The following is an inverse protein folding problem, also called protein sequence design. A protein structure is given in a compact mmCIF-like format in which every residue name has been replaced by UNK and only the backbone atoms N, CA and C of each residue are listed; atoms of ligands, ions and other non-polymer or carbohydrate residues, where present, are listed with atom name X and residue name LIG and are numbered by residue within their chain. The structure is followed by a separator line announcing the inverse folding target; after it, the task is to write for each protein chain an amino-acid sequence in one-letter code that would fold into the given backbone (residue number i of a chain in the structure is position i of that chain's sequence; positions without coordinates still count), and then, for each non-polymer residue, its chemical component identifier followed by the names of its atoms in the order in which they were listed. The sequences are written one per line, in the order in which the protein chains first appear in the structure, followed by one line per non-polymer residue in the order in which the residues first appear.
data_IF_171408516168
#
_entry.id   IF_171408516168
#
_cell.length_a   1.000
_cell.length_b   1.000
_cell.length_c   1.000
_cell.angle_alpha   90.00
_cell.angle_beta   90.00
_cell.angle_gamma   90.00
#
_symmetry.space_group_name_H-M   'P 1'
#
loop_
_entity.id
_entity.type
_entity.pdbx_description
1 polymer ?
#
# COMPACT_ATOMS: atom_id res chain seq x y z
N UNK A 1 25.05 -49.17 47.07
CA UNK A 1 23.86 -48.88 46.40
C UNK A 1 23.67 -48.05 45.77
N UNK A 2 23.54 -47.72 44.78
CA UNK A 2 23.54 -46.31 43.52
C UNK A 2 22.74 -45.46 43.44
N UNK A 3 22.19 -44.48 44.02
CA UNK A 3 21.66 -43.47 43.72
C UNK A 3 20.88 -42.56 42.82
N UNK A 4 19.65 -42.60 42.68
CA UNK A 4 18.17 -41.95 41.96
C UNK A 4 18.24 -40.51 41.73
N UNK A 5 18.78 -39.95 40.70
CA UNK A 5 18.52 -38.67 40.26
C UNK A 5 17.29 -38.34 39.63
N UNK A 6 16.20 -37.58 39.97
CA UNK A 6 15.04 -37.66 38.84
C UNK A 6 15.19 -36.49 37.95
N UNK A 7 15.27 -36.89 36.55
CA UNK A 7 15.28 -36.34 35.66
C UNK A 7 14.05 -36.35 35.09
N UNK A 8 13.22 -35.05 35.14
CA UNK A 8 12.10 -34.50 34.34
C UNK A 8 12.12 -34.14 33.04
N UNK A 9 12.30 -35.63 32.08
CA UNK A 9 11.91 -35.22 30.69
C UNK A 9 10.47 -35.15 30.34
N UNK A 10 10.37 -33.50 29.76
CA UNK A 10 9.59 -32.88 29.11
C UNK A 10 10.28 -32.70 27.24
N UNK A 11 9.72 -33.97 27.06
CA UNK A 11 10.06 -34.31 25.42
C UNK A 11 8.47 -33.56 24.85
N UNK A 12 8.46 -32.33 24.78
CA UNK A 12 7.30 -31.64 23.76
C UNK A 12 8.04 -32.26 22.69
N UNK A 13 7.00 -33.36 21.36
CA UNK A 13 7.26 -33.34 20.13
C UNK A 13 6.95 -31.81 19.53
N UNK A 14 7.97 -31.56 19.33
CA UNK A 14 8.15 -30.81 17.86
C UNK A 14 7.41 -31.21 16.72
N UNK A 15 6.44 -30.84 16.29
CA UNK A 15 5.76 -31.15 15.52
C UNK A 15 6.34 -30.47 14.24
N UNK A 16 7.18 -31.00 13.49
CA UNK A 16 7.44 -30.27 12.24
C UNK A 16 6.33 -30.73 11.53
N UNK A 17 5.58 -29.58 11.04
CA UNK A 17 4.41 -29.65 10.36
C UNK A 17 4.74 -29.31 9.27
N UNK A 18 5.34 -30.53 8.04
CA UNK A 18 5.57 -30.29 6.60
C UNK A 18 4.42 -29.05 6.11
N UNK A 19 5.03 -27.93 5.38
CA UNK A 19 3.95 -27.47 4.84
C UNK A 19 3.34 -27.77 3.55
N UNK A 20 2.14 -28.30 3.83
CA UNK A 20 1.57 -28.77 2.77
C UNK A 20 0.96 -27.58 2.14
N UNK A 21 1.08 -28.34 0.69
CA UNK A 21 1.11 -26.71 -0.15
C UNK A 21 -0.19 -26.20 -0.57
N UNK A 22 -1.22 -26.20 0.56
CA UNK A 22 -2.70 -26.07 -0.19
C UNK A 22 -2.84 -25.40 1.48
N UNK A 23 -2.57 -24.76 2.72
CA UNK A 23 -3.38 -23.81 4.08
C UNK A 23 -3.43 -22.60 3.47
N UNK A 24 -4.40 -22.32 2.91
CA UNK A 24 -4.88 -21.21 2.64
C UNK A 24 -5.28 -20.82 4.26
N UNK A 25 -4.09 -19.46 4.47
CA UNK A 25 -4.29 -18.90 6.07
C UNK A 25 -6.06 -18.41 5.64
N UNK A 26 -6.76 -18.79 6.60
CA UNK A 26 -8.46 -17.90 6.32
C UNK A 26 -8.29 -16.42 6.46
N UNK A 27 -9.48 -15.57 6.03
CA UNK A 27 -9.18 -14.09 5.71
C UNK A 27 -9.69 -13.24 7.01
N UNK A 28 -9.72 -14.33 8.38
CA UNK A 28 -10.80 -13.88 9.22
C UNK A 28 -9.80 -13.94 10.54
N UNK A 29 -8.60 -13.32 10.49
CA UNK A 29 -7.99 -13.66 11.81
C UNK A 29 -6.96 -12.09 12.14
N UNK A 30 -7.90 -11.44 12.49
CA UNK A 30 -7.15 -9.67 12.50
C UNK A 30 -5.88 -9.96 13.41
N UNK A 31 -4.83 -9.39 12.51
CA UNK A 31 -3.42 -9.08 13.18
C UNK A 31 -2.18 -9.96 13.28
N UNK A 32 -2.82 -10.89 12.65
CA UNK A 32 -1.42 -12.34 11.84
C UNK A 32 -0.79 -11.47 10.59
N UNK A 33 0.42 -10.93 10.62
CA UNK A 33 0.74 -10.90 10.01
C UNK A 33 1.29 -11.62 8.63
N UNK A 34 0.92 -11.45 7.63
CA UNK A 34 1.24 -12.36 6.12
C UNK A 34 2.73 -12.54 5.74
N UNK A 35 3.24 -13.50 6.04
CA UNK A 35 4.90 -13.60 6.39
C UNK A 35 5.14 -14.21 4.69
N UNK A 36 5.66 -13.35 4.42
CA UNK A 36 6.32 -13.32 2.70
C UNK A 36 7.82 -13.63 2.97
N UNK A 37 8.22 -15.24 2.45
CA UNK A 37 9.56 -15.27 2.22
C UNK A 37 10.56 -14.24 1.29
N UNK A 38 11.75 -13.95 2.06
CA UNK A 38 12.82 -13.55 1.27
C UNK A 38 12.90 -14.01 -0.24
N UNK A 39 12.73 -13.07 -1.29
CA UNK A 39 13.14 -13.83 -2.60
C UNK A 39 11.79 -14.51 -3.69
N UNK A 40 10.94 -14.28 -2.51
CA UNK A 40 9.53 -14.76 -3.20
C UNK A 40 8.41 -13.91 -3.41
N UNK A 41 7.54 -14.84 -4.19
CA UNK A 41 6.45 -13.78 -4.91
C UNK A 41 5.60 -14.60 -4.41
N UNK A 42 4.03 -13.85 -3.52
CA UNK A 42 2.95 -14.64 -3.25
C UNK A 42 1.52 -13.61 -3.91
N UNK A 43 0.33 -14.87 -3.89
CA UNK A 43 -0.62 -13.62 -4.18
C UNK A 43 -1.05 -12.77 -2.99
N UNK A 44 -1.39 -11.99 -3.05
CA UNK A 44 -2.05 -11.06 -2.35
C UNK A 44 -3.57 -11.52 -1.67
N UNK A 45 -3.40 -11.35 -0.48
CA UNK A 45 -4.36 -12.03 0.80
C UNK A 45 -5.47 -10.93 1.07
N UNK A 46 -6.70 -11.34 1.40
CA UNK A 46 -7.34 -10.47 2.58
C UNK A 46 -8.64 -9.93 2.11
N UNK A 47 -9.25 -9.22 2.31
CA UNK A 47 -10.68 -9.07 2.23
C UNK A 47 -11.12 -8.41 0.47
N UNK A 48 -11.89 -9.46 -0.37
CA UNK A 48 -12.30 -8.61 -1.57
C UNK A 48 -11.38 -8.56 -2.43
N UNK A 49 -10.26 -9.31 -2.20
CA UNK A 49 -9.08 -9.26 -3.22
C UNK A 49 -9.05 -10.21 -4.41
N UNK A 50 -9.26 -8.88 -5.65
CA UNK A 50 -9.79 -9.84 -7.02
C UNK A 50 -8.31 -10.24 -7.80
N UNK A 51 -7.74 -9.15 -7.61
CA UNK A 51 -5.77 -9.67 -7.77
C UNK A 51 -4.90 -9.15 -7.62
N UNK A 52 -3.85 -9.79 -7.51
CA UNK A 52 -2.22 -8.71 -7.48
C UNK A 52 -1.45 -9.97 -6.52
N UNK A 53 -0.57 -9.30 -6.56
CA UNK A 53 0.96 -10.21 -6.18
C UNK A 53 1.64 -9.45 -5.22
N UNK A 54 2.51 -10.28 -4.31
CA UNK A 54 2.99 -9.36 -3.21
C UNK A 54 4.23 -9.89 -3.68
N UNK A 55 6.00 -9.39 -3.47
CA UNK A 55 7.29 -10.17 -3.92
C UNK A 55 7.95 -9.23 -2.72
N UNK A 56 9.02 -10.01 -1.82
CA UNK A 56 9.46 -9.51 -1.19
C UNK A 56 11.00 -9.62 -1.20
N UNK A 57 12.09 -8.51 -0.95
CA UNK A 57 13.42 -8.68 -1.44
C UNK A 57 14.24 -8.12 -0.19
N UNK A 58 15.28 -8.25 0.73
CA UNK A 58 15.38 -7.96 1.91
C UNK A 58 14.11 -7.28 2.75
N UNK A 59 14.02 -6.05 2.96
CA UNK A 59 13.01 -5.43 3.50
C UNK A 59 12.37 -4.61 2.54
N UNK A 60 12.35 -4.87 1.29
CA UNK A 60 11.21 -3.83 -0.08
C UNK A 60 10.32 -5.21 0.01
N UNK A 61 9.05 -4.67 -0.27
CA UNK A 61 7.87 -5.45 -0.62
C UNK A 61 7.60 -4.38 -1.71
N UNK A 62 7.31 -5.17 -2.69
CA UNK A 62 6.80 -4.59 -4.12
C UNK A 62 5.33 -5.20 -4.34
N UNK A 63 4.32 -4.57 -4.30
CA UNK A 63 2.86 -4.99 -5.23
C UNK A 63 2.77 -4.68 -6.61
N UNK A 64 1.95 -5.59 -6.83
CA UNK A 64 1.61 -5.50 -8.51
C UNK A 64 0.37 -5.96 -8.47
N UNK A 65 -0.46 -5.26 -9.47
CA UNK A 65 -1.54 -5.18 -9.46
C UNK A 65 -3.03 -5.66 -8.77
N UNK A 66 -2.43 -4.88 -7.39
CA UNK A 66 -3.62 -4.59 -6.47
C UNK A 66 -4.79 -4.45 -6.71
N UNK A 67 -5.71 -4.88 -6.94
CA UNK A 67 -7.08 -4.78 -6.86
C UNK A 67 -7.58 -5.09 -6.31
N UNK A 68 -9.32 -4.35 -5.27
CA UNK A 68 -10.05 -5.26 -4.60
C UNK A 68 -11.87 -4.98 -5.50
N UNK A 69 -12.63 -6.15 -5.03
CA UNK A 69 -13.68 -6.19 -5.85
C UNK A 69 -14.47 -4.82 -5.40
N UNK A 70 -15.52 -4.54 -6.19
CA UNK A 70 -16.86 -3.62 -5.93
C UNK A 70 -17.97 -4.13 -6.07
N UNK A 71 -18.85 -4.06 -4.92
CA UNK A 71 -20.16 -4.77 -4.85
C UNK A 71 -20.56 -3.82 -3.68
N UNK A 72 -22.15 -3.59 -4.08
CA UNK A 72 -22.60 -2.93 -3.41
C UNK A 72 -23.61 -3.86 -2.41
N UNK A 73 -22.90 -4.18 -0.86
CA UNK A 73 -24.13 -5.47 -0.27
C UNK A 73 -23.69 -5.02 1.16
N UNK A 74 -24.88 -5.01 2.19
CA UNK A 74 -24.60 -5.02 3.15
C UNK A 74 -23.17 -5.60 3.97
N UNK A 75 -22.32 -4.86 4.22
CA UNK A 75 -21.36 -4.73 5.79
C UNK A 75 -19.75 -4.97 4.59
N UNK A 76 -19.65 -4.86 3.10
CA UNK A 76 -18.44 -4.13 2.31
C UNK A 76 -19.01 -2.54 1.99
N UNK A 77 -17.67 -1.93 1.90
CA UNK A 77 -17.36 -1.00 1.10
C UNK A 77 -18.22 -0.35 0.03
N UNK A 78 -19.17 0.31 -0.38
CA UNK A 78 -19.97 0.82 -1.42
C UNK A 78 -18.64 1.91 -2.69
N UNK A 79 -17.80 2.06 -1.96
CA UNK A 79 -17.20 3.36 -2.45
C UNK A 79 -16.47 3.43 -2.99
N UNK A 80 -15.68 2.17 -4.36
CA UNK A 80 -14.61 2.24 -5.16
C UNK A 80 -13.31 2.46 -4.70
N UNK A 81 -13.36 2.26 -3.29
CA UNK A 81 -11.49 2.40 -2.91
C UNK A 81 -10.96 0.70 -2.62
N UNK A 82 -9.86 1.12 -2.34
CA UNK A 82 -8.99 -0.16 -2.31
C UNK A 82 -7.74 0.42 -1.01
N UNK A 83 -8.08 -0.69 0.10
CA UNK A 83 -7.42 -0.45 1.25
C UNK A 83 -5.81 -1.32 1.87
N UNK A 84 -5.21 -0.55 2.16
CA UNK A 84 -3.75 -1.46 1.92
C UNK A 84 -3.54 -1.11 4.03
N UNK A 85 -2.93 -2.60 4.52
CA UNK A 85 -1.95 -2.47 5.87
C UNK A 85 -0.70 -2.76 5.75
N UNK A 86 0.57 -2.28 5.58
CA UNK A 86 1.64 -2.31 5.63
C UNK A 86 2.35 -3.49 6.83
N UNK A 87 1.99 -3.08 8.23
CA UNK A 87 2.32 -3.64 9.13
C UNK A 87 1.78 -5.43 9.27
N UNK A 88 0.94 -5.32 8.45
CA UNK A 88 0.67 -7.18 8.49
C UNK A 88 0.62 -7.60 6.99
N UNK A 89 1.11 -7.09 5.55
CA UNK A 89 1.30 -7.18 4.50
C UNK A 89 0.36 -7.52 3.63
N UNK A 90 -1.22 -6.95 3.61
CA UNK A 90 -2.42 -7.34 3.56
C UNK A 90 -3.71 -6.34 3.20
N UNK A 91 -4.24 -6.80 2.31
CA UNK A 91 -5.32 -6.11 1.89
C UNK A 91 -6.17 -5.63 3.00
N UNK A 92 -7.03 -4.33 3.41
CA UNK A 92 -7.54 -3.70 4.38
C UNK A 92 -9.14 -3.70 3.99
N UNK A 93 -10.13 -3.16 5.12
CA UNK A 93 -10.87 -2.65 5.07
C UNK A 93 -11.27 -1.20 5.31
N UNK A 94 -12.67 -0.48 5.13
CA UNK A 94 -12.83 0.47 5.63
C UNK A 94 -12.43 0.93 7.11
N UNK A 95 -12.44 -0.19 7.87
CA UNK A 95 -12.70 -0.13 9.46
C UNK A 95 -10.99 -0.01 9.85
N UNK A 96 -10.20 -0.58 8.87
CA UNK A 96 -8.94 -0.81 9.60
C UNK A 96 -7.46 -0.67 8.82
N UNK A 97 -7.86 0.17 7.60
CA UNK A 97 -7.07 -0.02 6.42
C UNK A 97 -5.76 1.54 7.20
N UNK A 98 -4.54 1.34 6.92
CA UNK A 98 -3.33 2.28 7.15
C UNK A 98 -3.20 3.17 5.86
N UNK A 99 -3.81 2.84 4.36
CA UNK A 99 -3.76 3.72 3.30
C UNK A 99 -4.93 3.17 2.62
N UNK A 100 -5.89 4.29 2.35
CA UNK A 100 -6.85 4.24 1.27
C UNK A 100 -6.04 4.74 0.40
N UNK A 101 -6.35 3.95 -1.26
CA UNK A 101 -6.44 4.25 -2.17
C UNK A 101 -7.37 4.57 -2.60
N UNK A 102 -7.84 5.72 -3.80
CA UNK A 102 -8.98 5.97 -4.82
C UNK A 102 -9.29 5.07 -5.78
N UNK A 103 -10.17 4.05 -6.27
CA UNK A 103 -10.72 3.21 -7.23
C UNK A 103 -10.69 4.28 -8.35
N UNK A 104 -10.54 5.56 -8.57
CA UNK A 104 -10.83 6.78 -9.44
C UNK A 104 -9.96 7.00 -10.18
N UNK A 105 -9.80 7.57 -11.35
CA UNK A 105 -9.25 8.09 -12.12
C UNK A 105 -8.09 9.08 -11.66
N UNK A 106 -8.48 10.13 -10.19
CA UNK A 106 -7.92 10.95 -9.42
C UNK A 106 -6.87 10.19 -8.61
N UNK A 107 -6.90 8.65 -8.06
CA UNK A 107 -5.82 8.09 -7.39
C UNK A 107 -5.32 8.46 -5.87
N UNK A 108 -6.74 9.42 -5.17
CA UNK A 108 -5.57 10.51 -4.15
C UNK A 108 -5.86 9.16 -3.14
N UNK A 109 -4.81 9.71 -2.22
CA UNK A 109 -4.24 8.82 -1.00
C UNK A 109 -4.68 9.56 0.06
N UNK A 110 -5.17 8.78 0.90
CA UNK A 110 -5.90 9.47 2.62
C UNK A 110 -5.19 8.31 3.48
N UNK A 111 -5.49 8.65 4.49
CA UNK A 111 -4.98 7.70 5.72
C UNK A 111 -5.75 8.16 6.91
N UNK A 112 -5.99 7.45 7.90
CA UNK A 112 -6.56 7.98 9.24
C UNK A 112 -5.64 8.17 10.18
N UNK A 113 -4.37 8.06 9.69
CA UNK A 113 -3.02 8.51 10.46
C UNK A 113 -2.40 9.26 9.39
N UNK A 114 -0.73 9.53 9.98
CA UNK A 114 0.35 10.43 9.83
C UNK A 114 0.54 10.42 8.24
N UNK A 115 0.12 11.24 6.87
CA UNK A 115 0.84 10.77 5.81
C UNK A 115 1.60 12.41 5.42
N UNK A 116 2.88 11.41 4.67
CA UNK A 116 3.82 12.91 4.47
C UNK A 116 4.00 12.84 2.96
N UNK A 117 4.88 13.84 2.24
CA UNK A 117 5.67 13.44 0.66
C UNK A 117 6.94 14.32 1.19
N UNK A 118 8.02 13.67 0.53
CA UNK A 118 9.36 13.97 0.39
C UNK A 118 9.81 13.83 -0.69
N UNK A 119 10.83 15.01 -1.46
CA UNK A 119 11.36 15.08 -2.88
C UNK A 119 12.73 14.46 -2.65
N UNK A 120 12.49 13.30 -2.54
CA UNK A 120 13.80 11.90 -2.16
C UNK A 120 13.28 10.98 -3.04
N UNK A 121 14.38 10.44 -3.78
CA UNK A 121 14.15 9.22 -4.40
C UNK A 121 13.70 7.81 -3.19
N UNK A 122 13.20 6.41 -3.17
CA UNK A 122 12.82 5.75 -2.19
C UNK A 122 13.88 4.91 -1.81
N UNK A 123 14.89 4.63 -2.59
CA UNK A 123 16.20 4.61 -1.89
C UNK A 123 16.80 4.98 -1.23
N UNK A 124 16.58 6.33 -0.87
CA UNK A 124 17.45 7.44 -0.15
C UNK A 124 17.17 8.03 0.66
N UNK A 125 15.96 7.71 0.67
CA UNK A 125 14.94 7.88 2.27
C UNK A 125 15.39 6.98 3.63
N UNK A 126 15.42 7.62 4.54
CA UNK A 126 15.35 7.55 5.69
C UNK A 126 14.55 7.88 6.97
N UNK A 127 14.59 6.79 7.80
CA UNK A 127 13.80 7.79 9.22
C UNK A 127 13.49 9.14 9.80
N UNK A 128 15.04 10.07 9.52
CA UNK A 128 15.18 10.93 9.94
C UNK A 128 14.44 12.18 8.91
N UNK A 129 14.26 11.41 8.09
CA UNK A 129 13.52 12.55 6.84
C UNK A 129 12.01 12.79 7.05
N UNK A 130 11.17 12.09 8.24
CA UNK A 130 9.81 12.09 8.56
C UNK A 130 9.93 13.46 9.18
N UNK A 131 10.95 14.54 9.72
CA UNK A 131 10.97 15.52 10.32
C UNK A 131 10.66 16.46 9.68
N UNK A 132 11.38 16.38 8.73
CA UNK A 132 11.30 17.65 7.25
C UNK A 132 10.84 17.08 5.84
N UNK A 133 9.74 16.20 5.76
CA UNK A 133 8.90 15.86 5.22
C UNK A 133 7.71 16.56 5.28
N UNK A 134 6.98 17.18 3.99
CA UNK A 134 6.14 18.08 3.42
C UNK A 134 4.31 17.15 4.22
N UNK A 135 3.87 18.13 4.78
CA UNK A 135 2.02 17.40 4.75
C UNK A 135 1.49 17.70 3.36
N UNK A 136 0.64 17.04 3.22
CA UNK A 136 -0.01 16.90 2.09
C UNK A 136 -0.96 18.67 1.63
N UNK A 137 -0.57 18.91 1.13
CA UNK A 137 -1.42 20.40 1.09
C UNK A 137 -3.00 20.37 0.96
N UNK A 138 -3.45 21.41 1.07
CA UNK A 138 -5.14 21.46 1.05
C UNK A 138 -5.58 21.59 -0.87
N UNK A 139 -6.28 20.80 -1.01
CA UNK A 139 -7.13 20.63 -2.48
C UNK A 139 -8.85 20.88 -2.52
N UNK A 140 -9.53 20.63 -3.49
CA UNK A 140 -10.57 20.36 -3.39
C UNK A 140 -11.32 18.81 -2.91
N UNK A 141 -9.97 17.92 -3.46
CA UNK A 141 -10.29 16.47 -2.69
C UNK A 141 -11.04 16.56 -1.13
N UNK A 142 -10.23 17.71 -0.07
CA UNK A 142 -10.14 18.21 1.33
C UNK A 142 -8.61 18.42 1.68
N UNK A 143 -8.40 17.73 2.84
CA UNK A 143 -7.30 18.32 3.61
C UNK A 143 -6.72 17.11 4.14
N UNK A 144 -4.81 16.93 3.97
CA UNK A 144 -4.49 16.11 4.05
C UNK A 144 -4.87 14.88 3.12
N UNK A 145 -5.00 15.28 1.84
CA UNK A 145 -5.01 14.04 0.75
C UNK A 145 -3.52 14.42 -0.10
N UNK A 146 -3.25 13.36 -0.70
CA UNK A 146 -2.18 13.23 -1.09
C UNK A 146 -2.76 12.91 -2.63
N UNK A 147 -2.90 13.78 -3.72
CA UNK A 147 -3.73 13.66 -4.79
C UNK A 147 -2.70 14.04 -6.28
N UNK A 148 -3.24 15.01 -6.96
CA UNK A 148 -2.95 15.61 -8.07
C UNK A 148 -1.33 16.65 -7.49
N UNK A 149 -0.67 16.37 -8.23
CA UNK A 149 1.08 17.29 -7.96
C UNK A 149 0.56 18.03 -9.22
N UNK A 150 0.46 17.86 -10.10
CA UNK A 150 0.23 18.76 -11.41
C UNK A 150 -0.20 18.16 -12.53
N UNK A 151 -0.74 19.33 -13.37
CA UNK A 151 -1.79 19.12 -14.55
C UNK A 151 -0.82 19.80 -15.79
N UNK A 152 -0.82 19.06 -16.73
CA UNK A 152 0.00 19.18 -18.12
C UNK A 152 -0.83 18.82 -19.07
N UNK A 153 -1.24 19.79 -20.30
CA UNK A 153 -1.80 19.90 -21.61
C UNK A 153 -2.28 21.26 -21.76
N UNK A 154 -3.05 21.47 -23.11
CA UNK A 154 -3.73 22.55 -23.06
C UNK A 154 -5.28 22.42 -23.54
N UNK A 155 -5.75 23.35 -22.46
CA UNK A 155 -7.15 23.21 -22.21
C UNK A 155 -7.82 23.10 -21.19
N UNK A 156 -6.79 22.95 -20.27
CA UNK A 156 -7.27 22.50 -18.72
C UNK A 156 -8.63 23.27 -17.72
N UNK A 157 -9.31 22.87 -17.75
CA UNK A 157 -10.55 23.45 -17.12
C UNK A 157 -10.01 24.19 -15.63
N UNK A 158 -9.78 25.07 -15.28
CA UNK A 158 -9.59 25.80 -13.54
C UNK A 158 -10.06 25.13 -13.06
N UNK A 159 -10.92 24.32 -12.94
CA UNK A 159 -11.96 22.96 -11.99
C UNK A 159 -10.58 22.11 -11.69
N UNK A 160 -10.12 21.86 -12.90
CA UNK A 160 -8.84 20.71 -12.63
C UNK A 160 -7.64 21.12 -12.54
N UNK A 161 -7.32 22.32 -12.23
CA UNK A 161 -6.10 22.91 -12.10
C UNK A 161 -6.08 23.08 -10.64
N UNK A 162 -7.47 23.42 -10.24
CA UNK A 162 -7.61 23.22 -8.88
C UNK A 162 -7.30 22.27 -7.93
N UNK A 163 -6.94 21.34 -8.15
CA UNK A 163 -6.86 19.86 -7.88
C UNK A 163 -5.25 19.57 -7.64
N UNK A 164 -4.34 20.26 -8.93
CA UNK A 164 -2.60 20.06 -8.80
C UNK A 164 -2.44 21.55 -7.98
N UNK A 165 -2.01 20.74 -6.60
CA UNK A 165 -1.44 21.90 -5.47
C UNK A 165 0.00 21.79 -5.35
N UNK A 166 0.56 20.97 -6.07
CA UNK A 166 2.13 20.62 -5.91
C UNK A 166 3.05 19.54 -4.58
N UNK A 167 1.69 19.11 -4.04
CA UNK A 167 1.73 18.41 -2.63
C UNK A 167 1.13 17.25 -3.17
N UNK A 168 0.55 16.36 -4.65
CA UNK A 168 0.56 15.34 -5.04
C UNK A 168 1.30 14.36 -5.16
N UNK A 169 1.10 12.80 -5.68
CA UNK A 169 1.90 11.94 -5.89
C UNK A 169 2.05 11.93 -7.47
N UNK A 170 1.33 12.38 -8.11
CA UNK A 170 1.63 12.56 -9.72
C UNK A 170 0.66 13.46 -10.43
N UNK A 171 1.38 13.59 -12.00
CA UNK A 171 0.98 14.33 -13.04
C UNK A 171 0.14 13.79 -13.98
N UNK A 172 -0.96 14.58 -14.19
CA UNK A 172 -2.30 14.52 -14.82
C UNK A 172 -1.98 15.15 -16.34
N UNK A 173 -1.37 13.81 -17.17
CA UNK A 173 -1.43 14.75 -18.79
C UNK A 173 -3.16 14.36 -19.63
N UNK A 174 -3.54 15.93 -19.30
CA UNK A 174 -4.71 16.07 -19.80
C UNK A 174 -4.92 16.06 -20.98
N UNK A 175 -3.92 16.56 -22.42
CA UNK A 175 -4.34 16.26 -23.97
C UNK A 175 -3.31 15.23 -23.92
N UNK A 176 -2.84 14.17 -23.32
CA UNK A 176 -2.36 13.09 -23.61
C UNK A 176 -2.86 11.95 -22.62
N UNK A 177 -4.31 12.17 -23.29
CA UNK A 177 -5.15 10.51 -23.19
C UNK A 177 -5.30 10.62 -21.77
N UNK A 178 -5.59 11.56 -20.96
CA UNK A 178 -5.86 11.34 -19.43
C UNK A 178 -5.74 10.75 -18.32
N UNK A 179 -4.24 10.50 -19.05
CA UNK A 179 -3.36 9.40 -18.32
C UNK A 179 -2.51 10.27 -16.69
N UNK A 180 -2.26 9.67 -15.92
CA UNK A 180 -1.68 9.40 -14.81
C UNK A 180 -0.20 8.72 -14.69
N UNK A 181 0.72 9.81 -14.38
CA UNK A 181 2.30 9.93 -14.02
C UNK A 181 3.00 10.24 -12.58
N UNK A 182 3.75 8.81 -11.93
CA UNK A 182 4.14 9.24 -10.31
C UNK A 182 5.06 10.52 -10.51
N UNK A 183 5.14 10.91 -9.54
CA UNK A 183 6.22 12.53 -9.97
C UNK A 183 7.35 11.60 -9.62
N UNK A 184 8.64 12.06 -10.28
CA UNK A 184 9.71 11.20 -10.54
C UNK A 184 10.83 12.08 -9.17
N UNK A 185 11.15 10.55 -8.62
CA UNK A 185 11.93 10.93 -7.20
C UNK A 185 10.76 11.67 -6.03
N UNK A 186 9.75 11.02 -5.57
CA UNK A 186 8.80 11.96 -4.43
C UNK A 186 8.67 10.35 -3.92
N UNK A 187 9.26 10.44 -2.78
CA UNK A 187 8.67 9.31 -1.88
C UNK A 187 7.34 9.65 -1.16
N UNK A 188 6.29 8.72 -0.54
CA UNK A 188 5.15 9.13 0.17
C UNK A 188 6.01 8.54 1.51
N UNK A 189 5.59 9.15 2.65
CA UNK A 189 5.50 8.42 3.96
C UNK A 189 4.46 8.04 5.00
N UNK A 190 4.07 7.39 5.56
CA UNK A 190 2.96 6.34 6.55
C UNK A 190 3.48 6.31 8.31
N UNK A 191 3.29 6.97 8.87
CA UNK A 191 3.54 6.62 10.04
C UNK A 191 2.18 6.98 11.05
N UNK A 192 1.65 5.94 11.71
CA UNK A 192 1.13 5.64 13.43
C UNK A 192 1.51 4.97 14.83
N UNK A 193 2.11 5.87 15.58
CA UNK A 193 2.86 5.12 16.62
C UNK A 193 4.25 5.38 16.34
N UNK A 194 4.67 3.96 16.59
CA UNK A 194 6.23 3.78 15.99
C UNK A 194 6.57 3.11 14.78
N UNK A 195 5.58 2.63 14.22
CA UNK A 195 5.56 2.58 12.50
C UNK A 195 5.56 3.63 12.04
N UNK A 196 6.91 3.56 11.01
CA UNK A 196 7.31 4.84 9.73
C UNK A 196 7.06 3.65 8.63
N UNK A 197 6.71 3.89 7.73
CA UNK A 197 6.92 3.33 6.36
C UNK A 197 7.25 4.40 5.38
N UNK A 198 7.92 4.02 4.71
CA UNK A 198 7.94 4.52 3.09
C UNK A 198 7.27 3.72 1.62
N UNK A 199 6.76 4.71 1.34
CA UNK A 199 5.89 4.05 0.04
C UNK A 199 6.38 4.64 -1.48
N UNK A 200 6.12 3.86 -2.53
CA UNK A 200 5.85 5.05 -3.82
C UNK A 200 4.99 3.97 -4.73
N UNK A 201 3.98 4.96 -5.20
CA UNK A 201 2.90 4.44 -6.25
C UNK A 201 3.63 4.16 -7.25
N UNK A 202 4.03 3.66 -8.09
CA UNK A 202 4.45 3.07 -9.34
C UNK A 202 3.60 3.08 -10.56
N UNK A 203 2.56 3.17 -10.44
CA UNK A 203 0.77 2.91 -11.15
C UNK A 203 0.13 3.10 -11.02
N UNK A 204 -1.27 3.33 -11.23
CA UNK A 204 -2.50 3.17 -11.40
C UNK A 204 -3.42 2.08 -12.34
N UNK A 205 -2.57 1.66 -13.10
CA UNK A 205 -2.90 0.89 -14.61
C UNK A 205 -2.59 -0.57 -14.31
N UNK A 206 -3.16 -1.37 -15.11
CA UNK A 206 -3.12 -2.71 -15.04
C UNK A 206 -1.57 -3.36 -15.58
N UNK A 207 -0.79 -3.94 -15.40
CA UNK A 207 0.70 -4.48 -15.14
C UNK A 207 1.71 -3.38 -15.16
N UNK A 208 1.17 -2.18 -14.65
CA UNK A 208 2.23 -0.84 -14.99
C UNK A 208 2.11 0.05 -15.99
N UNK A 209 1.39 -0.59 -17.03
CA UNK A 209 1.09 0.21 -18.08
C UNK A 209 0.08 1.33 -18.60
N UNK A 210 1.39 2.62 -18.69
CA UNK A 210 -0.12 3.82 -18.61
C UNK A 210 -0.55 3.71 -19.83
N UNK A 211 -1.87 4.38 -19.51
CA UNK A 211 -3.17 4.63 -20.25
C UNK A 211 -3.79 3.27 -20.68
N UNK A 212 -3.58 2.30 -19.57
CA UNK A 212 -4.10 0.43 -19.71
C UNK A 212 -5.38 0.53 -19.19
N UNK A 213 -5.77 -0.96 -18.63
CA UNK A 213 -6.73 -0.62 -17.85
C UNK A 213 -6.79 -0.19 -16.42
N UNK A 214 -7.86 0.49 -15.92
CA UNK A 214 -7.27 1.32 -14.82
C UNK A 214 -8.67 0.55 -13.41
N UNK A 215 -9.01 0.65 -12.62
CA UNK A 215 -7.96 0.89 -11.32
C UNK A 215 -7.24 -0.54 -10.86
N UNK A 216 -5.67 -0.26 -11.18
CA UNK A 216 -4.84 -1.19 -10.29
C UNK A 216 -3.25 -0.69 -9.60
N UNK A 217 -3.35 -0.89 -8.45
CA UNK A 217 -2.27 -0.51 -7.65
C UNK A 217 -0.99 -1.47 -7.70
N UNK A 218 0.08 -0.32 -8.43
CA UNK A 218 1.58 -1.04 -8.25
C UNK A 218 2.39 0.01 -7.39
N UNK A 219 2.76 -0.57 -6.18
CA UNK A 219 3.61 0.29 -5.65
C UNK A 219 4.40 -0.72 -4.58
N UNK A 220 5.51 0.08 -3.81
CA UNK A 220 6.44 -0.82 -3.56
C UNK A 220 6.56 0.02 -1.65
N UNK A 221 6.96 -0.35 -1.02
CA UNK A 221 6.92 0.12 0.49
C UNK A 221 8.18 -0.51 1.59
N UNK A 222 8.51 -0.30 2.11
CA UNK A 222 9.96 -0.35 3.25
C UNK A 222 9.37 0.14 4.75
N UNK A 223 9.32 -0.40 5.74
CA UNK A 223 9.46 -0.20 6.96
C UNK A 223 11.00 0.53 7.37
N UNK A 224 10.95 2.19 7.89
CA UNK A 224 12.27 2.83 8.38
C UNK A 224 12.33 2.29 9.90
#
# INVERSE_FOLDING_TARGET
MAGALILVSCSKNNDIVTPGTDEKVSADLPGVSVIIPDGSTVGITGPNVTSGTINRSGALYTVANFRQAYTSGPGQPPDGNFYWRFTVNEAGTPANFQIKFTGIATGDITSNDSIRFIDKSFASVVAADWATANNPGASPAGSNVIGMNSVVGTGVPPAVIAYANGAGWYTYLWSAGHTVIPVAGRTLLWKSGANLFKFEITSIYQNGVTGGAFPYYNFKYQQL
#
